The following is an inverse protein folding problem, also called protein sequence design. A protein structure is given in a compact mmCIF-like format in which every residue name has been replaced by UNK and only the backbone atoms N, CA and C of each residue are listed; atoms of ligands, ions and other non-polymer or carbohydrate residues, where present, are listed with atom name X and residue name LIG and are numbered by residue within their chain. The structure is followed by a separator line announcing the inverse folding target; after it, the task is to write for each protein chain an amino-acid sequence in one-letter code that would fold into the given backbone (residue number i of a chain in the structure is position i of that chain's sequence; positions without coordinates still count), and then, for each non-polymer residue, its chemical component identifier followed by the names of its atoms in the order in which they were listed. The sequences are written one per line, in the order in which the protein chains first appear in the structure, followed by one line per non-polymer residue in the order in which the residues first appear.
data_IF_181855572994
#
_entry.id   IF_181855572994
#
_cell.length_a   1.000
_cell.length_b   1.000
_cell.length_c   1.000
_cell.angle_alpha   90.00
_cell.angle_beta   90.00
_cell.angle_gamma   90.00
#
_symmetry.space_group_name_H-M   'P 1'
#
loop_
_entity.id
_entity.type
_entity.pdbx_description
1 polymer ?
#
# COMPACT_ATOMS: atom_id res chain seq x y z
N UNK A 1 -21.59 -5.38 32.80
CA UNK A 1 -20.30 -4.96 33.47
C UNK A 1 -20.17 -3.33 33.87
N UNK A 2 -19.97 -3.03 35.01
CA UNK A 2 -20.37 -1.29 35.61
C UNK A 2 -19.10 -0.42 34.86
N UNK A 3 -19.40 0.12 34.34
CA UNK A 3 -18.64 1.51 34.13
C UNK A 3 -18.56 2.62 35.51
N UNK A 4 -17.48 2.98 36.39
CA UNK A 4 -17.68 3.32 37.48
C UNK A 4 -17.08 4.83 36.77
N UNK A 5 -17.99 5.99 36.58
CA UNK A 5 -17.58 7.27 36.68
C UNK A 5 -17.08 7.87 37.64
N UNK A 6 -15.97 8.26 38.02
CA UNK A 6 -15.07 9.13 38.98
C UNK A 6 -15.31 10.60 38.65
N UNK A 7 -16.23 11.16 39.52
CA UNK A 7 -16.87 12.01 40.23
C UNK A 7 -15.40 12.83 40.83
N UNK A 8 -14.86 13.81 40.30
CA UNK A 8 -13.57 15.06 41.11
C UNK A 8 -14.93 16.40 41.21
N UNK A 9 -15.32 15.86 42.84
CA UNK A 9 -15.73 16.89 43.52
C UNK A 9 -14.43 18.22 44.02
N UNK A 10 -14.32 19.05 42.91
CA UNK A 10 -13.64 20.35 43.39
C UNK A 10 -14.46 21.31 44.50
N UNK A 11 -13.76 20.58 45.45
CA UNK A 11 -13.79 21.56 47.16
C UNK A 11 -13.49 22.80 47.00
N UNK A 12 -14.33 23.91 46.81
CA UNK A 12 -14.15 25.44 46.66
C UNK A 12 -14.12 25.80 47.84
N UNK A 13 -12.63 25.79 48.92
CA UNK A 13 -12.62 26.40 50.16
C UNK A 13 -12.80 27.78 50.40
N UNK A 14 -13.76 27.83 50.90
CA UNK A 14 -14.50 29.37 51.17
C UNK A 14 -13.46 29.58 52.50
N UNK A 15 -12.25 30.04 52.33
CA UNK A 15 -11.67 30.48 53.58
C UNK A 15 -12.54 32.06 54.08
N UNK A 16 -13.31 31.80 54.96
CA UNK A 16 -13.84 32.67 55.56
C UNK A 16 -12.70 33.01 56.96
N UNK A 17 -12.41 34.96 56.34
CA UNK A 17 -11.87 35.63 56.89
C UNK A 17 -12.39 35.47 58.74
N UNK A 18 -11.55 35.39 59.73
CA UNK A 18 -12.31 35.91 61.06
C UNK A 18 -12.79 37.16 61.12
N UNK A 19 -13.56 37.36 61.61
CA UNK A 19 -14.23 38.86 61.95
C UNK A 19 -13.30 39.46 63.43
N UNK A 20 -12.18 39.63 63.57
CA UNK A 20 -11.78 40.77 64.66
C UNK A 20 -12.46 42.14 64.26
N UNK A 21 -13.36 42.66 65.51
CA UNK A 21 -13.84 43.57 65.52
C UNK A 21 -12.83 44.80 65.43
N UNK A 22 -12.52 45.44 64.30
CA UNK A 22 -11.83 46.83 65.21
C UNK A 22 -12.73 47.97 64.69
N UNK A 23 -12.75 49.42 65.50
CA UNK A 23 -13.37 50.19 65.33
C UNK A 23 -13.61 51.13 64.00
N UNK A 24 -15.16 51.42 63.62
CA UNK A 24 -15.46 51.94 62.05
C UNK A 24 -14.13 52.55 61.66
N UNK A 25 -12.84 52.90 61.61
CA UNK A 25 -12.19 53.41 60.65
C UNK A 25 -13.01 53.25 59.11
N UNK A 26 -13.39 53.80 58.45
CA UNK A 26 -13.70 53.52 57.22
C UNK A 26 -12.70 53.53 56.27
N UNK A 27 -11.62 52.66 56.73
CA UNK A 27 -10.70 52.39 55.60
C UNK A 27 -10.91 51.71 54.21
N UNK A 28 -11.49 53.00 52.78
CA UNK A 28 -11.81 52.90 51.81
C UNK A 28 -10.56 51.18 51.17
N UNK A 29 -11.45 50.28 51.03
CA UNK A 29 -10.54 48.95 50.25
C UNK A 29 -9.70 49.47 49.29
N UNK A 30 -8.33 48.74 49.13
CA UNK A 30 -7.13 48.54 48.66
C UNK A 30 -7.98 48.42 47.57
N UNK A 31 -7.41 49.14 45.92
CA UNK A 31 -8.33 48.54 44.79
C UNK A 31 -7.14 48.83 43.70
N UNK A 32 -7.44 47.81 42.37
CA UNK A 32 -6.48 47.88 41.43
C UNK A 32 -6.63 48.03 39.72
N UNK A 33 -6.45 48.25 38.97
CA UNK A 33 -7.04 48.21 37.69
C UNK A 33 -5.53 48.81 37.05
N UNK A 34 -6.00 47.45 35.52
CA UNK A 34 -4.47 47.51 34.96
C UNK A 34 -5.06 47.52 33.24
N UNK A 35 -4.57 49.00 32.84
CA UNK A 35 -4.89 49.36 31.31
C UNK A 35 -4.20 48.55 30.62
N UNK A 36 -4.13 47.53 29.97
CA UNK A 36 -3.69 46.52 29.47
C UNK A 36 -4.61 46.17 27.61
N UNK A 37 -3.95 45.74 26.66
CA UNK A 37 -4.68 45.47 25.72
C UNK A 37 -5.24 43.74 26.03
N UNK A 38 -5.99 43.62 24.80
CA UNK A 38 -7.06 42.54 25.39
C UNK A 38 -6.20 41.28 24.42
N UNK A 39 -5.46 41.60 23.63
CA UNK A 39 -4.42 40.59 23.44
C UNK A 39 -3.22 41.33 22.89
N UNK A 40 -1.48 40.96 22.53
CA UNK A 40 -0.91 41.04 22.26
C UNK A 40 0.05 40.20 20.92
N UNK A 41 1.35 39.99 20.12
CA UNK A 41 1.05 39.50 19.69
C UNK A 41 2.77 38.99 20.12
N UNK A 42 2.95 37.32 19.74
CA UNK A 42 4.12 36.56 20.62
C UNK A 42 5.18 37.12 20.02
N UNK A 43 6.23 37.87 21.27
CA UNK A 43 7.83 38.40 20.97
C UNK A 43 7.52 39.97 21.09
N UNK A 44 6.32 40.48 21.05
CA UNK A 44 6.38 41.96 21.26
C UNK A 44 6.79 42.31 22.39
N UNK A 45 7.11 43.60 22.80
CA UNK A 45 7.54 44.17 24.24
C UNK A 45 6.15 45.46 24.44
N UNK A 46 5.58 44.34 25.17
CA UNK A 46 4.38 45.71 25.29
C UNK A 46 4.14 45.68 26.91
N UNK A 47 4.37 47.13 26.95
CA UNK A 47 3.91 47.77 28.09
C UNK A 47 2.48 48.53 28.87
N UNK A 48 2.21 47.17 29.74
CA UNK A 48 1.12 47.61 30.52
C UNK A 48 1.45 48.62 31.83
N UNK A 49 0.38 49.30 31.94
CA UNK A 49 0.05 50.11 33.17
C UNK A 49 -0.71 49.52 34.64
N UNK A 50 -0.34 49.55 35.64
CA UNK A 50 -1.19 49.34 36.36
C UNK A 50 -0.74 50.45 37.74
N UNK A 51 -2.76 50.65 38.15
CA UNK A 51 -3.05 51.66 38.74
C UNK A 51 -3.70 51.10 40.18
N UNK A 52 -3.33 51.65 41.08
CA UNK A 52 -3.77 51.11 42.46
C UNK A 52 -3.87 52.16 43.44
N UNK A 53 -5.60 52.43 44.10
CA UNK A 53 -6.00 53.63 44.99
C UNK A 53 -6.16 52.83 46.18
N UNK A 54 -6.04 53.70 47.00
CA UNK A 54 -6.24 53.23 48.45
C UNK A 54 -5.24 52.76 48.84
N UNK A 55 -3.88 52.67 48.35
CA UNK A 55 -2.46 52.15 49.04
C UNK A 55 -1.25 53.27 49.15
N UNK A 56 -0.75 53.16 50.64
CA UNK A 56 -0.14 54.55 50.13
C UNK A 56 1.35 54.63 49.65
N UNK A 57 1.66 55.24 49.30
CA UNK A 57 3.17 55.37 48.30
C UNK A 57 4.54 54.46 49.40
N UNK A 58 4.62 53.88 48.83
CA UNK A 58 6.49 53.27 48.95
C UNK A 58 5.84 52.17 49.54
N UNK A 59 4.84 51.48 50.06
CA UNK A 59 4.15 50.11 49.57
C UNK A 59 4.55 49.21 48.83
N UNK A 60 4.69 48.10 49.05
CA UNK A 60 4.71 46.72 47.73
C UNK A 60 3.51 45.89 47.64
N UNK A 61 3.66 46.19 46.50
CA UNK A 61 2.63 45.70 45.57
C UNK A 61 3.30 44.30 44.65
N UNK A 62 2.76 42.97 45.07
CA UNK A 62 2.69 42.02 44.27
C UNK A 62 2.44 41.75 42.84
N UNK A 63 2.82 41.71 41.63
CA UNK A 63 2.02 41.44 40.24
C UNK A 63 2.80 39.74 40.22
N UNK A 64 2.33 39.01 40.10
CA UNK A 64 1.97 37.53 39.49
C UNK A 64 1.57 37.40 37.99
N UNK A 65 2.54 37.95 36.93
CA UNK A 65 2.48 37.08 35.61
C UNK A 65 2.34 35.49 35.03
N UNK A 66 1.35 35.15 34.81
CA UNK A 66 1.51 33.79 34.30
C UNK A 66 1.26 33.34 33.19
N UNK A 67 1.54 32.51 32.28
CA UNK A 67 2.03 32.63 31.65
C UNK A 67 2.47 31.22 31.08
N UNK A 68 2.41 30.98 29.55
CA UNK A 68 2.75 29.64 29.01
C UNK A 68 4.59 29.75 29.23
N UNK A 69 4.80 30.50 29.64
CA UNK A 69 6.67 30.05 29.79
C UNK A 69 7.00 30.23 31.47
N UNK A 70 5.34 30.48 31.88
CA UNK A 70 5.73 29.84 33.96
C UNK A 70 5.00 30.97 34.67
N UNK A 71 5.75 31.41 35.71
CA UNK A 71 5.64 31.92 36.72
C UNK A 71 6.19 33.20 37.13
N UNK A 72 6.19 34.14 36.43
CA UNK A 72 6.86 35.31 37.44
C UNK A 72 6.62 36.41 38.66
N UNK A 73 7.38 36.64 39.33
CA UNK A 73 6.81 37.83 40.76
C UNK A 73 7.46 38.68 40.21
N UNK A 74 7.19 40.15 40.29
CA UNK A 74 7.77 40.91 40.27
C UNK A 74 6.94 42.57 41.55
N UNK A 75 7.67 42.63 42.34
CA UNK A 75 7.78 43.60 42.91
C UNK A 75 7.52 45.21 42.65
N UNK A 76 6.14 45.86 43.26
CA UNK A 76 5.50 46.97 42.06
C UNK A 76 5.75 48.05 43.80
N UNK A 77 6.52 49.00 43.79
CA UNK A 77 6.39 49.68 44.58
C UNK A 77 5.52 51.19 44.16
N UNK A 78 4.30 51.68 44.69
CA UNK A 78 3.63 52.40 44.68
C UNK A 78 4.05 53.92 45.08
N UNK A 79 4.15 54.79 43.85
CA UNK A 79 4.48 56.07 43.63
C UNK A 79 5.61 56.37 42.75
N UNK A 80 6.28 55.23 42.23
CA UNK A 80 6.95 55.09 41.32
C UNK A 80 6.66 54.82 39.84
N UNK A 81 6.41 54.83 38.56
CA UNK A 81 6.23 54.74 37.49
C UNK A 81 7.13 53.67 37.15
N UNK A 82 6.69 52.17 37.69
CA UNK A 82 6.88 50.62 36.70
C UNK A 82 5.87 50.48 36.16
N UNK A 83 6.90 50.13 34.71
CA UNK A 83 6.26 49.35 33.90
C UNK A 83 5.73 47.83 33.42
N UNK A 84 4.96 47.44 33.64
CA UNK A 84 5.00 45.66 34.07
C UNK A 84 5.03 45.65 32.10
N UNK A 85 6.18 44.42 31.75
CA UNK A 85 6.42 44.48 30.26
C UNK A 85 5.66 43.15 29.94
N UNK A 86 5.30 42.65 28.91
CA UNK A 86 4.50 41.07 28.54
C UNK A 86 5.77 41.59 27.27
N UNK A 87 6.57 40.13 27.57
CA UNK A 87 7.11 39.97 26.32
C UNK A 87 7.19 38.74 25.89
N UNK A 88 6.08 37.63 26.08
CA UNK A 88 6.36 36.42 25.88
C UNK A 88 6.55 36.14 24.61
N UNK A 89 7.05 34.96 24.65
CA UNK A 89 7.45 34.36 23.13
C UNK A 89 6.18 33.07 22.69
N UNK A 90 5.98 32.84 23.87
CA UNK A 90 5.27 31.32 23.02
C UNK A 90 3.27 31.95 23.94
N UNK A 91 3.02 31.43 22.62
CA UNK A 91 0.73 31.61 22.43
C UNK A 91 0.40 31.24 23.06
N UNK A 92 -0.69 31.54 23.58
CA UNK A 92 -1.71 31.26 24.76
C UNK A 92 -2.29 32.44 25.38
N UNK A 93 -2.12 32.01 26.99
CA UNK A 93 -3.21 33.38 27.64
C UNK A 93 -2.10 33.61 29.03
N UNK A 94 -2.04 35.00 28.79
CA UNK A 94 -1.29 34.98 30.08
C UNK A 94 -2.15 35.87 30.80
N UNK A 95 -2.00 35.46 32.22
CA UNK A 95 -2.97 36.29 33.09
C UNK A 95 -2.10 36.64 34.29
N UNK A 96 -2.36 38.06 34.42
CA UNK A 96 -1.49 39.20 35.37
C UNK A 96 -2.72 39.46 36.78
N UNK A 97 -1.87 39.01 38.20
CA UNK A 97 -2.81 39.63 39.18
C UNK A 97 -2.12 40.10 39.96
N UNK A 98 -2.44 40.84 40.75
CA UNK A 98 -2.13 42.12 41.76
C UNK A 98 -1.85 41.90 42.98
N UNK A 99 -1.27 41.56 43.77
CA UNK A 99 -1.78 41.28 45.58
C UNK A 99 -1.37 42.52 46.23
N UNK A 100 -1.98 43.32 47.56
CA UNK A 100 -1.17 44.02 48.17
C UNK A 100 -1.29 43.10 49.60
N UNK A 101 -0.16 42.92 50.29
CA UNK A 101 -0.35 42.01 51.47
C UNK A 101 -0.73 40.94 51.01
N UNK A 102 -2.11 40.26 51.86
CA UNK A 102 -2.74 38.87 51.70
C UNK A 102 -4.14 39.96 50.65
N UNK A 103 -4.22 41.00 50.40
CA UNK A 103 -5.29 41.21 49.49
C UNK A 103 -5.27 41.43 48.23
N UNK A 104 -6.23 40.05 47.28
CA UNK A 104 -6.07 40.36 45.93
C UNK A 104 -6.90 41.53 45.10
N UNK A 105 -5.92 42.02 44.38
CA UNK A 105 -6.41 43.79 43.38
C UNK A 105 -7.02 43.34 42.56
N UNK A 106 -6.17 42.69 41.70
CA UNK A 106 -6.81 42.81 40.11
C UNK A 106 -6.81 41.42 39.45
N UNK A 107 -7.46 40.93 39.11
CA UNK A 107 -6.72 39.99 37.50
C UNK A 107 -6.84 40.06 35.89
N UNK A 108 -5.99 40.84 34.92
CA UNK A 108 -6.69 40.44 33.63
C UNK A 108 -6.31 39.60 33.02
N UNK A 109 -6.42 39.36 31.88
CA UNK A 109 -5.96 38.04 31.20
C UNK A 109 -5.61 38.66 29.77
N UNK A 110 -4.66 38.49 28.68
CA UNK A 110 -3.86 38.89 28.29
C UNK A 110 -4.25 37.43 26.94
N UNK A 111 -4.30 38.04 25.59
CA UNK A 111 -4.09 36.62 24.94
C UNK A 111 -2.50 36.60 24.17
N UNK A 112 -1.84 36.13 24.07
CA UNK A 112 -0.47 36.09 23.26
C UNK A 112 -0.37 35.42 22.50
N UNK A 113 -0.93 35.79 20.81
CA UNK A 113 -1.50 35.75 19.56
C UNK A 113 0.02 35.41 19.09
N UNK A 114 0.28 34.34 17.98
CA UNK A 114 1.13 33.64 17.27
C UNK A 114 1.26 34.85 15.85
N UNK A 115 2.88 34.77 15.75
CA UNK A 115 3.17 35.32 14.42
C UNK A 115 2.28 34.99 13.39
N UNK A 116 2.61 35.24 12.38
CA UNK A 116 2.42 34.81 10.40
C UNK A 116 3.72 33.79 11.03
N UNK A 117 2.96 32.16 10.25
CA UNK A 117 4.08 31.17 9.77
C UNK A 117 5.29 31.33 9.06
N UNK A 118 6.48 31.05 9.79
CA UNK A 118 7.96 31.27 9.52
C UNK A 118 8.42 29.74 9.61
N UNK A 119 9.07 29.70 8.65
CA UNK A 119 10.04 28.68 8.31
C UNK A 119 9.33 26.95 7.83
N UNK A 120 9.54 26.77 7.14
CA UNK A 120 9.71 25.01 6.76
C UNK A 120 8.18 24.39 7.36
N UNK A 121 7.32 24.20 7.03
CA UNK A 121 5.87 23.70 7.77
C UNK A 121 6.21 22.01 7.61
N UNK A 122 6.06 21.31 8.69
CA UNK A 122 6.44 20.24 8.87
C UNK A 122 5.19 18.96 8.46
N UNK A 123 5.44 18.36 7.34
CA UNK A 123 4.71 17.88 5.91
C UNK A 123 4.14 16.49 6.42
N UNK A 124 3.35 15.32 6.62
CA UNK A 124 2.96 14.23 6.38
C UNK A 124 2.28 13.92 5.16
N UNK A 125 2.51 13.02 3.97
CA UNK A 125 1.30 12.10 4.08
C UNK A 125 1.53 10.81 4.23
N UNK A 126 -0.07 10.44 3.79
CA UNK A 126 -0.48 8.93 4.53
C UNK A 126 -2.07 8.90 3.46
N UNK A 127 -2.19 8.22 2.85
CA UNK A 127 -1.29 7.05 2.40
C UNK A 127 -0.11 7.49 1.29
N UNK A 128 0.66 6.49 1.25
CA UNK A 128 1.88 6.73 0.28
C UNK A 128 1.39 5.91 -0.76
N UNK A 129 0.80 4.70 -1.30
CA UNK A 129 0.38 4.75 -2.77
C UNK A 129 -0.99 4.45 -2.28
N UNK A 130 -2.01 4.85 -3.75
CA UNK A 130 -3.04 4.62 -3.58
C UNK A 130 -3.78 3.62 -5.09
N UNK A 131 -4.74 3.64 -5.15
CA UNK A 131 -5.35 3.34 -6.17
C UNK A 131 -5.77 4.43 -7.30
N UNK A 132 -5.02 4.25 -8.74
CA UNK A 132 -5.45 5.47 -9.31
C UNK A 132 -6.93 5.17 -10.39
N UNK A 133 -7.90 5.00 -9.34
CA UNK A 133 -9.24 4.97 -10.00
C UNK A 133 -10.54 5.92 -9.44
N UNK A 134 -9.80 7.28 -9.36
CA UNK A 134 -11.09 8.25 -9.25
C UNK A 134 -11.68 8.73 -8.02
N UNK A 135 -11.01 7.06 -6.63
CA UNK A 135 -12.30 7.61 -5.88
C UNK A 135 -11.19 6.84 -3.97
N UNK A 136 -9.63 6.38 -4.26
CA UNK A 136 -9.15 6.03 -3.78
C UNK A 136 -8.61 7.75 -3.04
N UNK A 137 -7.59 7.67 -1.88
CA UNK A 137 -7.39 8.81 -1.37
C UNK A 137 -6.26 8.96 -0.42
N UNK A 138 -5.35 9.83 -0.51
CA UNK A 138 -4.76 10.22 0.72
C UNK A 138 -4.97 11.11 0.89
N UNK A 139 -3.99 11.26 2.26
CA UNK A 139 -4.16 12.91 3.24
C UNK A 139 -2.98 13.52 3.06
N UNK A 140 -2.52 14.96 2.62
CA UNK A 140 -1.89 15.85 3.42
C UNK A 140 -1.92 16.44 4.63
N UNK A 141 -1.25 16.63 5.36
CA UNK A 141 -1.21 17.36 6.66
C UNK A 141 0.38 17.72 6.81
N UNK A 142 0.05 19.46 7.60
CA UNK A 142 1.10 20.16 7.93
C UNK A 142 1.25 20.92 8.87
N UNK A 143 1.80 20.90 9.57
CA UNK A 143 1.79 21.99 11.26
C UNK A 143 3.23 23.33 10.82
N UNK A 144 2.44 23.96 10.59
CA UNK A 144 2.89 25.30 10.38
C UNK A 144 3.19 26.12 11.48
N UNK A 145 4.36 26.66 11.91
CA UNK A 145 4.38 27.25 13.26
C UNK A 145 5.17 28.85 12.39
N UNK A 146 5.21 29.64 14.07
CA UNK A 146 5.78 31.06 13.75
C UNK A 146 7.04 30.75 14.13
N UNK A 147 8.09 31.52 14.20
CA UNK A 147 9.38 31.66 14.52
C UNK A 147 10.22 31.18 15.66
N UNK A 148 8.73 31.16 16.38
CA UNK A 148 8.92 30.89 18.06
C UNK A 148 8.29 29.71 18.24
N UNK A 149 8.04 28.55 17.24
CA UNK A 149 7.24 27.46 17.69
C UNK A 149 6.00 27.35 17.90
N UNK A 150 5.38 28.65 17.79
CA UNK A 150 3.52 28.49 17.75
C UNK A 150 2.92 28.06 16.89
N UNK A 151 1.89 27.25 17.04
CA UNK A 151 0.91 27.23 16.02
C UNK A 151 0.21 28.46 15.30
N UNK A 152 0.08 28.89 14.55
CA UNK A 152 -0.28 29.93 13.27
C UNK A 152 -2.05 29.48 13.69
N UNK A 153 -2.44 30.69 13.64
CA UNK A 153 -3.70 31.40 14.14
C UNK A 153 -4.69 30.32 13.18
N UNK A 154 -5.90 30.00 14.24
CA UNK A 154 -6.89 28.93 13.80
C UNK A 154 -7.24 29.94 12.02
N UNK A 155 -8.04 29.30 11.04
CA UNK A 155 -8.61 29.39 9.84
C UNK A 155 -7.74 29.96 8.81
N UNK A 156 -6.34 30.46 9.12
CA UNK A 156 -5.09 30.87 7.97
C UNK A 156 -5.23 29.74 6.79
N UNK A 157 -5.55 30.37 5.74
CA UNK A 157 -5.38 29.84 4.46
C UNK A 157 -4.03 29.29 3.68
N UNK A 158 -4.24 28.11 3.58
CA UNK A 158 -3.00 27.55 3.03
C UNK A 158 -3.42 26.91 1.75
N UNK A 159 -2.21 27.02 0.82
CA UNK A 159 -2.41 26.33 -0.80
C UNK A 159 -1.86 25.33 -0.67
N UNK A 160 -2.39 23.44 -1.15
CA UNK A 160 -1.84 22.48 -1.30
C UNK A 160 -1.66 22.51 -3.11
N UNK A 161 -0.29 22.54 -3.49
CA UNK A 161 -0.08 22.14 -4.49
C UNK A 161 0.13 20.91 -4.98
N UNK A 162 -0.74 20.47 -6.04
CA UNK A 162 -0.70 19.10 -6.81
C UNK A 162 0.00 18.52 -8.22
N UNK A 163 1.22 18.01 -8.09
CA UNK A 163 1.26 18.08 -9.79
C UNK A 163 1.12 16.33 -10.09
N UNK A 164 0.40 16.54 -10.75
CA UNK A 164 0.08 14.91 -11.17
C UNK A 164 0.62 13.98 -12.53
N UNK A 165 0.45 13.05 -12.94
CA UNK A 165 0.91 12.26 -13.99
C UNK A 165 0.73 13.00 -15.29
N UNK A 166 1.08 13.24 -16.32
CA UNK A 166 0.83 13.67 -17.31
C UNK A 166 -0.43 15.10 -17.67
N UNK A 167 -0.65 15.80 -16.11
CA UNK A 167 -1.11 16.79 -16.15
C UNK A 167 -0.88 18.13 -15.59
N UNK A 168 -1.39 19.43 -15.31
CA UNK A 168 -0.58 20.72 -14.58
C UNK A 168 -0.69 20.99 -13.22
N UNK A 169 -0.13 21.57 -12.95
CA UNK A 169 -0.66 22.09 -11.32
C UNK A 169 -1.62 22.28 -11.40
N UNK A 170 -2.43 21.84 -9.70
CA UNK A 170 -3.37 21.90 -9.03
C UNK A 170 -3.37 23.00 -7.78
N UNK A 171 -4.12 23.97 -7.85
CA UNK A 171 -3.85 24.46 -6.39
C UNK A 171 -5.29 24.13 -5.88
N UNK A 172 -5.41 24.11 -4.58
CA UNK A 172 -6.68 23.75 -3.65
C UNK A 172 -6.30 24.65 -2.10
N UNK A 173 -7.17 25.05 -1.48
CA UNK A 173 -7.14 25.84 -0.70
C UNK A 173 -7.94 25.15 0.33
N UNK A 174 -7.10 25.28 1.59
CA UNK A 174 -7.45 24.72 3.04
C UNK A 174 -7.44 25.55 3.77
N UNK A 175 -8.09 25.33 4.80
CA UNK A 175 -7.76 26.23 6.32
C UNK A 175 -7.34 25.38 7.42
N UNK A 176 -6.17 26.24 8.30
CA UNK A 176 -5.91 25.54 9.49
C UNK A 176 -6.87 25.41 10.46
N UNK A 177 -7.44 24.05 11.29
CA UNK A 177 -7.83 24.02 12.39
C UNK A 177 -6.74 23.64 13.40
N UNK A 178 -7.14 23.58 14.96
CA UNK A 178 -6.22 23.48 15.67
C UNK A 178 -4.57 23.93 15.23
N UNK A 179 -4.61 24.31 14.72
CA UNK A 179 -3.09 24.90 14.04
C UNK A 179 -2.49 23.59 13.15
N UNK A 180 -3.15 22.88 13.06
CA UNK A 180 -2.97 22.22 11.53
C UNK A 180 -3.85 22.38 10.25
N UNK A 181 -2.51 22.48 9.10
CA UNK A 181 -3.29 21.98 7.45
C UNK A 181 -3.62 20.80 6.98
N UNK A 182 -4.69 20.55 6.74
CA UNK A 182 -4.75 19.06 6.30
C UNK A 182 -5.81 19.05 5.00
N UNK A 183 -5.23 17.94 4.07
CA UNK A 183 -6.30 17.92 2.63
C UNK A 183 -6.27 16.84 2.19
N UNK A 184 -7.37 16.50 1.90
CA UNK A 184 -8.10 15.26 1.44
C UNK A 184 -7.84 14.91 -0.10
N UNK A 185 -6.72 14.46 -0.75
CA UNK A 185 -5.65 14.09 -1.99
C UNK A 185 -6.41 12.83 -2.61
N UNK A 186 -8.21 13.17 -3.60
CA UNK A 186 -8.79 12.21 -4.14
C UNK A 186 -7.37 11.45 -5.35
N UNK A 187 -7.39 10.27 -5.55
CA UNK A 187 -6.69 9.43 -6.42
C UNK A 187 -7.31 10.32 -8.60
N UNK A 188 -6.25 10.25 -9.06
CA UNK A 188 -6.10 10.61 -10.30
C UNK A 188 -7.19 9.41 -10.82
N UNK A 189 -7.07 8.92 -12.22
CA UNK A 189 -7.55 7.94 -12.93
C UNK A 189 -5.71 7.27 -13.52
N UNK A 190 -4.92 8.13 -13.54
CA UNK A 190 -4.19 7.71 -14.44
C UNK A 190 -2.60 7.45 -13.38
N UNK A 191 -1.94 6.38 -13.36
CA UNK A 191 -1.25 5.42 -12.91
C UNK A 191 0.49 6.48 -12.93
N UNK A 192 1.04 6.77 -11.43
CA UNK A 192 2.27 7.60 -11.97
C UNK A 192 2.70 8.21 -10.49
N UNK A 193 3.08 9.22 -10.56
CA UNK A 193 3.36 9.56 -9.27
C UNK A 193 2.89 11.27 -9.09
N UNK A 194 2.35 11.32 -8.15
CA UNK A 194 1.49 12.81 -7.79
C UNK A 194 2.87 13.51 -6.96
N UNK A 195 3.32 14.61 -7.19
CA UNK A 195 4.06 15.26 -5.97
C UNK A 195 2.77 16.48 -5.26
N UNK A 196 3.27 16.38 -3.65
CA UNK A 196 1.87 16.99 -3.38
C UNK A 196 2.57 18.30 -2.44
N UNK A 197 2.59 19.43 -2.21
CA UNK A 197 2.93 20.47 -1.04
C UNK A 197 2.59 21.55 -0.79
N UNK A 198 2.55 21.58 -0.04
CA UNK A 198 1.45 22.96 1.14
C UNK A 198 2.19 24.38 0.78
N UNK A 199 1.92 25.27 0.77
CA UNK A 199 2.89 26.46 1.05
C UNK A 199 1.45 27.66 2.16
N UNK A 200 2.38 28.08 2.96
CA UNK A 200 1.43 29.31 3.53
C UNK A 200 2.28 30.31 3.96
N UNK A 201 1.62 31.69 3.80
CA UNK A 201 2.55 33.10 4.03
C UNK A 201 3.46 33.01 3.10
N UNK A 202 3.53 32.32 2.14
CA UNK A 202 4.47 32.25 0.76
C UNK A 202 5.94 31.44 1.48
N UNK A 203 5.28 30.63 2.19
CA UNK A 203 6.41 29.43 2.75
C UNK A 203 5.92 28.04 2.89
N UNK A 204 6.72 27.71 1.66
CA UNK A 204 6.56 26.37 1.41
C UNK A 204 6.96 24.99 1.66
N UNK A 205 6.49 23.61 2.00
CA UNK A 205 6.86 22.53 2.55
C UNK A 205 8.15 21.74 1.15
N UNK A 206 8.39 20.96 1.85
CA UNK A 206 9.24 20.00 0.71
C UNK A 206 7.85 19.13 0.41
N UNK A 207 8.13 18.74 -1.27
CA UNK A 207 6.96 17.83 -1.84
C UNK A 207 7.28 16.44 -0.95
N UNK A 208 5.81 15.85 -1.45
CA UNK A 208 5.44 14.94 -0.99
C UNK A 208 5.23 13.99 -2.03
N UNK A 209 5.65 12.90 -2.36
CA UNK A 209 5.27 11.70 -3.24
C UNK A 209 4.33 10.75 -2.81
N UNK A 210 3.14 10.70 -3.69
CA UNK A 210 2.44 9.92 -3.68
C UNK A 210 2.23 8.99 -4.92
N UNK A 211 2.39 7.72 -4.80
CA UNK A 211 2.54 6.73 -5.76
C UNK A 211 1.22 6.44 -6.23
N UNK A 212 0.37 6.56 -7.40
CA UNK A 212 -0.87 6.03 -7.69
C UNK A 212 -0.55 4.93 -8.81
N UNK A 213 -1.03 3.76 -8.31
CA UNK A 213 -1.09 2.65 -8.62
C UNK A 213 -2.59 1.79 -9.39
N UNK A 214 -1.87 1.09 -10.52
CA UNK A 214 -2.87 0.86 -11.58
C UNK A 214 -4.11 -0.17 -10.97
N UNK A 215 -5.21 -0.20 -11.21
CA UNK A 215 -6.05 -0.86 -10.49
C UNK A 215 -6.44 -2.24 -10.93
N UNK A 216 -7.29 -3.11 -10.41
CA UNK A 216 -7.41 -4.18 -10.92
C UNK A 216 -7.38 -4.59 -12.27
N UNK A 217 -6.82 -5.58 -13.37
CA UNK A 217 -7.07 -5.35 -14.83
C UNK A 217 -8.29 -5.79 -14.72
N UNK A 218 -8.55 -4.97 -15.94
CA UNK A 218 -9.54 -5.41 -16.48
C UNK A 218 -9.97 -6.94 -17.77
N UNK A 219 -10.73 -7.48 -18.75
CA UNK A 219 -11.08 -8.45 -19.50
C UNK A 219 -9.87 -8.31 -19.84
N UNK A 220 -8.66 -8.99 -20.63
CA UNK A 220 -7.64 -9.39 -21.23
C UNK A 220 -7.42 -10.85 -21.84
N UNK A 221 -6.84 -11.30 -23.41
CA UNK A 221 -6.82 -11.88 -23.55
C UNK A 221 -5.22 -13.26 -23.60
N UNK A 222 -5.46 -14.51 -23.83
CA UNK A 222 -3.65 -15.05 -23.66
C UNK A 222 -3.79 -15.37 -25.41
N UNK A 223 -2.70 -15.79 -26.04
CA UNK A 223 -2.40 -16.00 -26.85
C UNK A 223 -1.53 -17.47 -26.80
N UNK A 224 -1.23 -18.49 -28.13
CA UNK A 224 0.10 -19.38 -28.26
C UNK A 224 0.78 -19.08 -29.00
N UNK A 225 2.60 -19.51 -28.43
CA UNK A 225 3.16 -19.15 -29.44
C UNK A 225 4.21 -20.76 -29.52
N UNK A 226 3.99 -21.58 -30.69
CA UNK A 226 4.49 -22.60 -30.63
C UNK A 226 4.99 -22.86 -31.92
N UNK A 227 6.02 -23.85 -32.25
CA UNK A 227 7.15 -24.24 -33.00
C UNK A 227 6.90 -25.44 -34.03
N UNK A 228 5.92 -25.90 -33.38
CA UNK A 228 5.56 -27.04 -33.84
C UNK A 228 3.93 -27.99 -33.18
N UNK A 229 3.02 -28.17 -34.28
CA UNK A 229 1.77 -28.47 -34.12
C UNK A 229 1.77 -30.44 -33.76
N UNK A 230 2.96 -31.01 -33.53
CA UNK A 230 3.22 -31.81 -32.89
C UNK A 230 3.02 -32.44 -31.26
N UNK A 231 2.05 -33.62 -30.77
CA UNK A 231 2.48 -33.86 -29.77
C UNK A 231 3.23 -34.91 -29.64
N UNK A 232 4.82 -34.31 -29.31
CA UNK A 232 5.65 -35.16 -29.21
C UNK A 232 6.95 -35.09 -27.87
N UNK A 233 5.58 -34.82 -26.82
CA UNK A 233 6.27 -34.78 -25.69
C UNK A 233 7.86 -34.35 -25.28
N UNK A 234 8.30 -33.38 -25.89
CA UNK A 234 9.88 -32.92 -25.74
C UNK A 234 9.49 -31.12 -26.18
N UNK A 235 9.04 -30.70 -27.32
CA UNK A 235 8.91 -29.55 -27.84
C UNK A 235 8.67 -28.23 -26.69
N UNK A 236 8.50 -27.12 -26.66
CA UNK A 236 7.90 -26.55 -25.69
C UNK A 236 7.08 -25.21 -26.09
N UNK A 237 5.78 -24.74 -26.05
CA UNK A 237 5.24 -23.53 -26.16
C UNK A 237 4.90 -22.93 -25.03
N UNK A 238 4.91 -21.79 -25.96
CA UNK A 238 4.34 -20.32 -24.74
C UNK A 238 2.94 -19.84 -24.75
N UNK A 239 2.43 -19.49 -24.06
CA UNK A 239 1.13 -18.82 -23.47
C UNK A 239 1.80 -17.64 -23.24
N UNK A 240 1.22 -16.86 -23.45
CA UNK A 240 1.10 -15.62 -23.17
C UNK A 240 -0.02 -14.11 -22.66
N UNK A 241 -0.36 -13.40 -21.96
CA UNK A 241 -1.18 -12.27 -21.93
C UNK A 241 -0.49 -11.44 -22.89
N UNK A 242 -2.31 -10.57 -23.08
CA UNK A 242 -1.70 -8.83 -23.50
C UNK A 242 -1.05 -8.65 -22.52
N UNK A 243 -0.92 -6.99 -22.50
CA UNK A 243 -0.32 -6.58 -21.89
C UNK A 243 -1.57 -6.23 -21.12
N UNK A 244 -1.68 -6.40 -19.19
CA UNK A 244 -2.89 -6.27 -18.50
C UNK A 244 -2.85 -4.46 -18.26
N UNK A 245 -3.88 -4.08 -18.43
CA UNK A 245 -4.71 -2.88 -18.09
C UNK A 245 -5.50 -2.72 -17.19
N UNK A 246 -6.00 -1.68 -16.61
CA UNK A 246 -7.28 -1.73 -15.86
C UNK A 246 -8.18 -1.06 -16.55
N UNK A 247 -9.54 -0.63 -16.29
CA UNK A 247 -10.85 0.40 -17.24
C UNK A 247 -9.91 1.35 -17.43
N UNK A 248 -9.10 1.82 -16.93
CA UNK A 248 -8.44 3.62 -17.69
C UNK A 248 -7.46 3.52 -18.08
N UNK A 249 -7.13 2.12 -18.73
CA UNK A 249 -6.19 2.12 -19.30
C UNK A 249 -4.52 1.88 -18.55
N UNK A 250 -4.44 2.10 -17.12
CA UNK A 250 -3.10 2.13 -16.82
C UNK A 250 -2.38 0.51 -16.81
N UNK A 251 -1.33 -0.17 -17.27
CA UNK A 251 -0.64 -1.05 -16.98
C UNK A 251 -0.96 -2.03 -15.77
N UNK A 252 -0.64 -2.94 -15.32
CA UNK A 252 -1.04 -3.87 -14.17
C UNK A 252 0.43 -3.52 -13.63
N UNK A 253 0.77 -3.51 -12.06
CA UNK A 253 2.12 -2.91 -11.74
C UNK A 253 2.68 -4.93 -12.20
N UNK A 254 4.90 -4.41 -11.69
CA UNK A 254 5.05 -5.40 -12.02
C UNK A 254 4.74 -6.38 -10.81
N UNK A 255 4.98 -7.96 -11.08
CA UNK A 255 4.60 -8.75 -10.36
C UNK A 255 3.46 -9.35 -10.11
N UNK A 256 2.51 -8.22 -10.87
CA UNK A 256 0.82 -8.68 -10.40
C UNK A 256 1.11 -10.51 -11.07
N UNK A 257 0.02 -11.05 -10.23
CA UNK A 257 0.10 -12.87 -10.02
C UNK A 257 -0.90 -12.79 -11.45
N UNK A 258 -0.68 -13.66 -12.21
CA UNK A 258 -1.90 -14.23 -13.08
C UNK A 258 -1.66 -16.11 -13.03
N UNK A 259 -2.71 -16.82 -12.58
CA UNK A 259 -2.78 -18.31 -12.64
C UNK A 259 -3.70 -18.34 -13.97
N UNK A 260 -2.48 -19.71 -14.34
CA UNK A 260 -3.34 -19.93 -15.47
C UNK A 260 -3.74 -21.55 -15.41
N UNK A 261 -4.89 -21.98 -15.55
CA UNK A 261 -5.10 -23.35 -15.50
C UNK A 261 -5.39 -24.00 -16.98
N UNK A 262 -4.46 -24.87 -16.89
CA UNK A 262 -4.86 -25.71 -18.33
C UNK A 262 -5.53 -26.99 -18.16
N UNK A 263 -6.13 -27.44 -19.07
CA UNK A 263 -6.42 -28.77 -18.99
C UNK A 263 -6.01 -29.48 -20.51
N UNK A 264 -5.50 -30.31 -20.30
CA UNK A 264 -5.12 -31.50 -21.12
C UNK A 264 -6.43 -32.20 -21.98
N UNK A 265 -5.49 -32.75 -23.16
CA UNK A 265 -6.17 -33.98 -23.68
C UNK A 265 -7.51 -34.92 -22.97
N UNK A 266 -6.27 -35.50 -21.99
CA UNK A 266 -6.62 -36.40 -20.92
C UNK A 266 -7.46 -35.92 -19.50
N UNK A 267 -7.80 -34.57 -19.65
CA UNK A 267 -8.49 -34.26 -18.33
C UNK A 267 -8.13 -33.65 -17.83
N UNK A 268 -6.53 -34.10 -17.37
CA UNK A 268 -5.59 -33.58 -16.62
C UNK A 268 -5.80 -31.97 -16.27
N UNK A 269 -5.94 -31.20 -15.36
CA UNK A 269 -5.70 -29.66 -15.15
C UNK A 269 -4.24 -29.89 -14.39
N UNK A 270 -3.74 -28.43 -15.00
CA UNK A 270 -2.66 -28.13 -13.97
C UNK A 270 -2.82 -26.89 -13.84
N UNK A 271 -2.12 -26.09 -12.94
CA UNK A 271 -2.02 -24.92 -12.59
C UNK A 271 -0.78 -24.24 -12.17
N UNK A 272 -0.53 -23.31 -12.88
CA UNK A 272 0.72 -22.55 -13.01
C UNK A 272 0.52 -21.24 -12.76
N UNK A 273 1.03 -20.19 -12.12
CA UNK A 273 1.69 -19.45 -11.67
C UNK A 273 2.37 -18.64 -12.36
N UNK A 274 2.01 -16.74 -12.89
CA UNK A 274 3.47 -16.52 -13.77
C UNK A 274 3.06 -14.83 -13.07
N UNK A 275 3.55 -14.37 -13.15
CA UNK A 275 4.47 -13.05 -12.64
C UNK A 275 4.07 -11.69 -14.09
N UNK A 276 3.48 -10.80 -14.09
CA UNK A 276 4.17 -9.54 -15.01
C UNK A 276 5.36 -9.35 -15.03
N UNK A 277 5.61 -8.91 -16.42
CA UNK A 277 7.05 -8.07 -16.64
C UNK A 277 6.69 -7.05 -17.86
N UNK A 278 6.81 -6.23 -17.79
CA UNK A 278 6.06 -4.99 -18.98
C UNK A 278 4.41 -5.02 -19.07
N UNK A 279 3.35 -5.69 -17.75
CA UNK A 279 2.52 -6.06 -17.66
C UNK A 279 2.03 -7.44 -18.60
N UNK A 280 3.04 -7.95 -18.96
CA UNK A 280 2.59 -9.25 -19.73
C UNK A 280 3.36 -10.46 -18.67
N UNK A 281 2.36 -11.10 -18.39
CA UNK A 281 2.73 -12.93 -17.66
C UNK A 281 2.67 -13.85 -18.94
N UNK A 282 3.13 -14.58 -18.80
CA UNK A 282 3.81 -16.02 -19.54
C UNK A 282 3.88 -17.23 -18.79
N UNK A 283 3.64 -18.47 -19.41
CA UNK A 283 3.91 -19.76 -19.27
C UNK A 283 4.56 -20.24 -20.04
N UNK A 284 5.54 -21.39 -20.13
CA UNK A 284 6.03 -22.48 -20.89
C UNK A 284 5.88 -23.79 -20.44
N UNK A 285 5.45 -24.29 -21.58
CA UNK A 285 4.27 -25.94 -21.48
C UNK A 285 5.09 -26.61 -21.93
N UNK A 286 5.24 -28.11 -21.70
CA UNK A 286 5.78 -28.94 -23.07
C UNK A 286 4.66 -29.33 -23.84
N UNK A 287 5.09 -29.74 -24.88
CA UNK A 287 3.98 -30.25 -26.21
C UNK A 287 3.08 -31.56 -25.35
N UNK A 288 2.18 -31.98 -25.74
CA UNK A 288 1.28 -32.96 -25.28
C UNK A 288 2.06 -34.30 -25.75
N UNK A 289 2.12 -35.17 -24.89
CA UNK A 289 2.37 -36.54 -25.42
C UNK A 289 0.80 -37.49 -26.51
N UNK A 290 -0.07 -36.80 -26.19
CA UNK A 290 -1.05 -37.51 -26.79
C UNK A 290 -1.92 -36.32 -27.77
N UNK A 291 -2.65 -36.52 -29.29
CA UNK A 291 -3.14 -35.78 -30.24
C UNK A 291 -4.61 -35.20 -29.04
N UNK A 292 -4.72 -33.89 -29.62
CA UNK A 292 -6.20 -33.44 -28.82
C UNK A 292 -6.08 -32.02 -28.48
N UNK A 293 -6.81 -31.96 -27.82
CA UNK A 293 -6.63 -30.26 -27.23
C UNK A 293 -5.98 -30.02 -26.23
N UNK A 294 -5.31 -28.69 -25.81
CA UNK A 294 -5.10 -28.19 -24.84
C UNK A 294 -6.30 -27.00 -24.92
N UNK A 295 -6.69 -26.82 -23.35
CA UNK A 295 -7.61 -25.66 -23.39
C UNK A 295 -7.04 -24.85 -21.94
N UNK A 296 -6.64 -23.68 -22.11
CA UNK A 296 -6.06 -22.76 -21.26
C UNK A 296 -6.97 -21.54 -21.00
N UNK A 297 -6.85 -21.23 -19.51
CA UNK A 297 -7.84 -19.72 -19.06
C UNK A 297 -6.67 -19.26 -18.40
N UNK A 298 -6.50 -18.14 -18.43
CA UNK A 298 -5.61 -17.59 -17.00
C UNK A 298 -6.87 -16.64 -16.23
N UNK A 299 -6.50 -15.85 -14.91
CA UNK A 299 -7.08 -15.43 -14.16
C UNK A 299 -6.31 -14.48 -13.22
N UNK A 300 -6.36 -13.23 -13.13
CA UNK A 300 -5.84 -12.02 -11.94
C UNK A 300 -6.42 -12.19 -10.64
N UNK A 301 -6.44 -12.79 -9.93
CA UNK A 301 -6.97 -13.19 -8.36
C UNK A 301 -7.74 -11.31 -7.81
N UNK A 302 -9.14 -11.31 -7.98
CA UNK A 302 -9.95 -10.03 -7.75
C UNK A 302 -9.76 -9.59 -9.11
N UNK A 303 -9.20 -9.65 -10.13
CA UNK A 303 -9.13 -9.34 -11.43
C UNK A 303 -10.08 -9.62 -12.04
N UNK A 304 -9.73 -10.08 -13.63
CA UNK A 304 -10.69 -10.20 -14.93
C UNK A 304 -10.10 -11.80 -15.34
N UNK A 305 -10.95 -12.33 -15.93
CA UNK A 305 -10.56 -13.78 -16.94
C UNK A 305 -10.22 -13.83 -18.18
N UNK A 306 -9.41 -13.88 -18.21
CA UNK A 306 -8.89 -14.51 -20.29
C UNK A 306 -10.27 -15.07 -20.74
N UNK A 307 -10.21 -15.02 -22.37
CA UNK A 307 -10.44 -15.98 -22.94
C UNK A 307 -10.51 -16.67 -22.87
N UNK A 308 -10.76 -18.12 -23.11
CA UNK A 308 -10.81 -19.76 -23.42
C UNK A 308 -9.91 -19.72 -24.60
N UNK A 309 -8.49 -20.32 -24.34
CA UNK A 309 -8.03 -20.42 -25.59
C UNK A 309 -7.69 -21.90 -25.70
N UNK A 310 -8.19 -22.82 -26.82
CA UNK A 310 -8.11 -24.20 -27.24
C UNK A 310 -7.20 -24.44 -28.42
N UNK A 311 -6.42 -25.00 -28.12
CA UNK A 311 -4.71 -25.32 -28.93
C UNK A 311 -4.54 -26.82 -29.50
N UNK A 312 -5.05 -27.04 -30.41
CA UNK A 312 -5.21 -28.35 -31.11
C UNK A 312 -3.14 -29.12 -31.42
N UNK A 313 -3.51 -29.92 -30.92
CA UNK A 313 -2.22 -31.02 -31.50
C UNK A 313 -2.67 -32.40 -32.20
N UNK A 314 -1.85 -32.50 -33.37
CA UNK A 314 -1.64 -33.76 -34.31
C UNK A 314 -0.95 -34.61 -33.33
N UNK A 315 -1.08 -35.96 -33.31
CA UNK A 315 0.07 -37.01 -33.00
C UNK A 315 1.34 -36.55 -34.00
N UNK A 316 2.46 -36.72 -33.27
CA UNK A 316 3.40 -36.64 -33.86
C UNK A 316 4.01 -38.09 -34.33
N UNK A 317 3.42 -39.17 -34.51
CA UNK A 317 3.91 -40.25 -35.49
C UNK A 317 2.70 -40.78 -36.28
N UNK A 318 3.28 -41.41 -37.76
CA UNK A 318 2.70 -42.05 -38.31
C UNK A 318 1.97 -43.66 -38.04
N UNK A 319 3.18 -44.27 -37.79
CA UNK A 319 2.42 -45.46 -37.66
C UNK A 319 3.95 -46.21 -36.64
N UNK A 320 3.24 -47.21 -36.12
CA UNK A 320 3.96 -48.34 -35.36
C UNK A 320 3.72 -49.26 -35.87
N UNK A 321 4.89 -49.61 -36.41
CA UNK A 321 5.42 -51.21 -37.08
C UNK A 321 6.27 -52.13 -36.21
N UNK A 322 5.82 -53.15 -35.97
CA UNK A 322 6.07 -54.29 -34.86
C UNK A 322 6.13 -55.47 -35.49
N UNK A 323 7.30 -56.31 -35.65
CA UNK A 323 7.40 -57.35 -36.55
C UNK A 323 7.85 -58.09 -35.43
N UNK A 324 7.23 -59.50 -35.02
CA UNK A 324 7.65 -60.77 -34.62
C UNK A 324 8.62 -61.83 -35.07
N UNK A 325 9.87 -62.03 -34.47
CA UNK A 325 10.92 -62.81 -34.55
C UNK A 325 11.46 -64.22 -34.16
N UNK A 326 10.40 -65.29 -34.37
CA UNK A 326 10.70 -66.03 -33.68
C UNK A 326 12.08 -67.00 -33.59
N UNK A 327 12.80 -66.36 -34.64
CA UNK A 327 13.95 -67.43 -33.99
C UNK A 327 14.42 -66.32 -32.92
N UNK A 328 14.49 -65.24 -32.70
CA UNK A 328 14.94 -64.42 -31.88
C UNK A 328 14.11 -64.10 -30.68
N UNK A 329 12.94 -65.04 -30.00
CA UNK A 329 12.07 -64.39 -29.59
C UNK A 329 11.71 -63.19 -28.57
N UNK A 330 11.46 -62.55 -30.42
CA UNK A 330 11.42 -60.89 -29.81
C UNK A 330 10.76 -60.36 -30.84
N UNK A 331 9.77 -58.66 -30.25
CA UNK A 331 9.02 -57.93 -31.41
C UNK A 331 9.93 -57.15 -31.39
N UNK A 332 10.44 -56.53 -32.91
CA UNK A 332 11.34 -55.35 -33.34
C UNK A 332 10.32 -54.78 -33.67
N UNK A 333 10.46 -53.37 -33.14
CA UNK A 333 9.37 -52.32 -33.39
C UNK A 333 10.27 -51.15 -33.83
N UNK A 334 10.00 -50.75 -35.24
CA UNK A 334 10.67 -49.46 -35.90
C UNK A 334 10.28 -50.39 -37.42
N UNK A 335 11.52 -49.24 -38.22
CA UNK A 335 11.50 -48.08 -37.77
C UNK A 335 10.68 -46.79 -37.44
N UNK A 336 10.66 -46.53 -36.39
CA UNK A 336 9.76 -45.50 -35.50
C UNK A 336 10.19 -44.35 -36.06
N UNK A 337 9.41 -43.89 -36.74
CA UNK A 337 9.20 -42.31 -37.65
C UNK A 337 9.06 -41.23 -37.35
N UNK A 338 8.73 -39.71 -36.60
CA UNK A 338 8.14 -38.71 -36.53
C UNK A 338 7.44 -38.68 -38.13
N UNK A 339 6.32 -37.37 -37.83
CA UNK A 339 5.69 -37.32 -39.21
C UNK A 339 6.58 -36.63 -39.98
N UNK A 340 8.01 -35.80 -39.54
CA UNK A 340 8.55 -35.11 -40.34
C UNK A 340 10.03 -36.02 -40.82
N UNK A 341 9.89 -37.56 -40.95
CA UNK A 341 10.70 -38.83 -41.17
C UNK A 341 11.64 -38.98 -40.14
N UNK A 342 11.51 -37.82 -39.42
CA UNK A 342 13.42 -37.89 -38.23
C UNK A 342 13.14 -39.25 -37.30
N UNK A 343 14.15 -39.61 -37.30
CA UNK A 343 14.07 -41.30 -36.10
C UNK A 343 13.73 -40.71 -34.66
N UNK A 344 12.70 -41.95 -34.14
CA UNK A 344 12.48 -41.29 -32.76
C UNK A 344 13.82 -41.34 -31.60
N UNK A 345 13.98 -40.02 -31.01
CA UNK A 345 15.62 -40.37 -30.38
C UNK A 345 15.45 -41.45 -29.70
N UNK A 346 16.93 -41.88 -29.49
CA UNK A 346 17.35 -43.15 -28.24
C UNK A 346 17.13 -42.58 -26.93
N UNK A 347 16.41 -44.07 -26.33
CA UNK A 347 16.20 -43.73 -25.19
C UNK A 347 14.04 -44.05 -25.00
N UNK A 348 13.91 -43.64 -26.08
CA UNK A 348 12.52 -43.30 -26.12
C UNK A 348 11.92 -44.72 -25.42
N UNK A 349 11.00 -45.16 -24.06
CA UNK A 349 10.15 -46.05 -24.12
C UNK A 349 9.33 -46.79 -24.94
N UNK A 350 9.40 -47.64 -25.31
CA UNK A 350 7.94 -48.25 -26.09
C UNK A 350 7.60 -49.50 -24.67
N UNK A 351 6.81 -50.00 -24.76
CA UNK A 351 6.04 -50.67 -23.44
C UNK A 351 5.02 -51.78 -24.69
N UNK A 352 5.09 -52.65 -24.25
CA UNK A 352 4.18 -54.19 -24.94
C UNK A 352 3.51 -54.42 -23.40
N UNK A 353 2.23 -54.19 -23.39
CA UNK A 353 1.10 -55.54 -22.90
C UNK A 353 0.82 -56.73 -23.58
N UNK A 354 1.78 -57.81 -22.94
CA UNK A 354 1.20 -59.03 -23.12
C UNK A 354 0.29 -59.69 -22.67
N UNK A 355 -0.42 -60.18 -23.67
CA UNK A 355 -1.73 -60.60 -23.09
C UNK A 355 -2.92 -59.99 -21.83
N UNK A 356 -2.80 -58.88 -22.05
CA UNK A 356 -3.41 -58.00 -21.03
C UNK A 356 -2.77 -57.85 -19.61
N UNK A 357 -1.90 -59.09 -19.26
CA UNK A 357 -1.11 -58.79 -18.19
C UNK A 357 0.03 -58.58 -17.79
N UNK A 358 1.28 -58.83 -18.78
CA UNK A 358 2.75 -58.63 -18.52
C UNK A 358 3.32 -57.43 -19.23
N UNK A 359 3.44 -56.42 -18.29
CA UNK A 359 3.79 -55.18 -19.38
C UNK A 359 5.56 -55.50 -19.31
N UNK A 360 6.31 -55.41 -20.90
CA UNK A 360 7.62 -55.15 -21.05
C UNK A 360 8.11 -54.19 -21.44
N UNK A 361 8.86 -53.62 -20.89
CA UNK A 361 9.43 -52.06 -21.46
C UNK A 361 10.89 -52.02 -22.25
N UNK A 362 11.36 -51.46 -23.54
CA UNK A 362 12.46 -51.21 -23.82
C UNK A 362 12.82 -50.04 -24.72
N UNK A 363 13.80 -49.86 -24.51
CA UNK A 363 14.12 -48.46 -25.57
C UNK A 363 14.69 -48.11 -26.42
N UNK A 364 14.27 -47.51 -27.45
CA UNK A 364 14.90 -46.96 -28.70
C UNK A 364 16.28 -46.80 -28.94
N UNK A 365 16.80 -47.72 -29.87
CA UNK A 365 18.06 -47.18 -30.26
C UNK A 365 17.95 -46.70 -31.88
N UNK A 366 18.70 -46.05 -32.71
CA UNK A 366 18.13 -45.75 -34.47
C UNK A 366 17.10 -45.60 -34.50
N UNK A 367 16.12 -45.84 -33.63
CA UNK A 367 14.54 -45.67 -34.23
C UNK A 367 14.27 -47.27 -33.91
N UNK A 368 14.86 -47.72 -33.52
CA UNK A 368 14.12 -49.24 -33.10
C UNK A 368 14.16 -49.80 -31.71
N UNK A 369 13.26 -50.28 -31.67
CA UNK A 369 12.90 -50.98 -30.01
C UNK A 369 13.06 -52.38 -30.17
N UNK A 370 13.87 -53.17 -29.12
CA UNK A 370 13.62 -54.78 -29.25
C UNK A 370 12.98 -55.39 -28.07
N UNK A 371 11.77 -55.78 -27.78
CA UNK A 371 11.11 -56.01 -26.59
C UNK A 371 11.42 -57.96 -26.80
N UNK A 372 11.72 -58.30 -25.76
CA UNK A 372 12.61 -59.71 -25.30
C UNK A 372 11.00 -60.46 -24.93
N UNK A 373 10.49 -61.56 -25.35
CA UNK A 373 9.56 -62.64 -24.83
C UNK A 373 9.66 -63.86 -25.04
N UNK A 374 10.92 -63.94 -25.06
CA UNK A 374 11.72 -65.26 -24.61
C UNK A 374 11.37 -66.22 -23.26
N UNK A 375 10.81 -65.19 -22.17
CA UNK A 375 10.32 -65.56 -20.93
C UNK A 375 8.91 -66.13 -21.41
N UNK A 376 8.00 -65.83 -22.37
CA UNK A 376 7.08 -66.22 -22.65
C UNK A 376 6.45 -67.60 -22.60
N UNK A 377 5.42 -68.63 -22.02
CA UNK A 377 5.29 -69.33 -22.50
C UNK A 377 4.91 -70.12 -23.98
N UNK A 378 5.08 -71.24 -24.60
CA UNK A 378 4.82 -71.62 -25.82
C UNK A 378 3.20 -71.68 -26.04
N UNK A 379 3.13 -70.87 -27.46
CA UNK A 379 1.75 -71.05 -27.40
C UNK A 379 1.58 -69.79 -28.28
N UNK A 380 -0.10 -69.55 -28.39
CA UNK A 380 -0.11 -67.97 -28.83
C UNK A 380 -0.31 -66.61 -28.27
N UNK A 381 -0.20 -65.54 -28.35
CA UNK A 381 0.16 -64.67 -27.58
C UNK A 381 -0.37 -63.14 -28.19
N UNK A 382 -0.82 -62.42 -27.65
CA UNK A 382 -1.09 -61.01 -28.31
C UNK A 382 -0.90 -59.64 -27.17
N UNK A 383 0.29 -59.10 -28.36
CA UNK A 383 0.81 -57.84 -27.74
C UNK A 383 0.20 -56.57 -28.08
N UNK A 384 -0.06 -55.47 -27.21
CA UNK A 384 -0.29 -54.25 -27.33
C UNK A 384 0.90 -53.13 -26.98
N UNK A 385 1.50 -53.08 -27.89
CA UNK A 385 2.89 -52.24 -28.15
C UNK A 385 2.38 -50.84 -28.30
N UNK A 386 2.78 -50.17 -26.97
CA UNK A 386 2.49 -48.78 -26.94
C UNK A 386 3.92 -47.43 -26.92
N UNK A 387 3.67 -46.67 -27.57
CA UNK A 387 4.94 -45.82 -28.00
C UNK A 387 3.95 -44.21 -27.72
N UNK A 388 4.03 -43.27 -26.62
CA UNK A 388 2.97 -42.52 -26.40
C UNK A 388 2.07 -42.77 -26.37
N UNK A 389 0.86 -42.32 -26.90
CA UNK A 389 -0.72 -43.10 -26.88
C UNK A 389 -0.78 -43.29 -28.21
N UNK A 390 0.20 -44.26 -29.16
CA UNK A 390 -0.17 -45.11 -30.46
C UNK A 390 0.14 -46.33 -30.24
N UNK A 391 -0.89 -46.86 -30.35
CA UNK A 391 -0.94 -48.39 -30.20
C UNK A 391 -0.55 -48.99 -30.71
N UNK A 392 0.03 -50.36 -31.45
CA UNK A 392 -0.16 -51.56 -32.36
C UNK A 392 -0.58 -52.60 -31.50
N UNK A 393 -1.37 -53.46 -31.89
CA UNK A 393 -1.39 -54.88 -31.95
C UNK A 393 -0.87 -55.72 -33.13
N UNK A 394 0.20 -56.79 -31.86
CA UNK A 394 0.41 -57.72 -33.01
C UNK A 394 0.13 -59.32 -32.27
N UNK A 395 -0.59 -60.25 -32.83
CA UNK A 395 -0.51 -61.47 -32.70
C UNK A 395 0.76 -62.22 -33.12
N UNK A 396 1.09 -63.44 -32.15
CA UNK A 396 2.39 -64.19 -32.28
C UNK A 396 1.90 -65.32 -31.61
N UNK A 397 3.30 -66.14 -32.25
CA UNK A 397 2.96 -67.80 -31.23
C UNK A 397 4.79 -67.95 -30.88
N UNK A 398 5.05 -68.54 -30.05
CA UNK A 398 5.94 -68.99 -29.83
C UNK A 398 5.87 -69.82 -29.88
N UNK A 399 7.13 -71.04 -30.57
CA UNK A 399 7.12 -72.63 -30.62
C UNK A 399 7.86 -73.12 -29.76
#
# INVERSE_FOLDING_TARGET
MKQHILLFLASAMLVSCGTNKMPPNRQVAATGELQAPDSVVAGSHTSVTAFFSNIPNGETVYIIQNGSWGTTVTEYVTGQNKKIIINDTLSGTVTIRAFYKECFLLQKQIVVTPLPAAGLPDTYLGSKSVIADGRDWAMITAVPTDKYGNLIKENSTTDIELLRPGEGREHHLAQTRYGIASYKITAGTKAGKTFAGISINGVSSKEKELVETAGFPASFSITAERKSIYADARQNFTIKTDVLKDRFGNIAPEGTNVLFNCTDADGTIRQLNSYTLGGIASISLQNPAAAGYITVRASVTGGAESNSLSIFFTGAFQQVIAIFDDNRKRITVGPLRGKLQQLVPNGTVVSALVNGKTIIKSETIGGYADIDVSGLPKGKHKAIITLFNTNQTVEFSIR
#
